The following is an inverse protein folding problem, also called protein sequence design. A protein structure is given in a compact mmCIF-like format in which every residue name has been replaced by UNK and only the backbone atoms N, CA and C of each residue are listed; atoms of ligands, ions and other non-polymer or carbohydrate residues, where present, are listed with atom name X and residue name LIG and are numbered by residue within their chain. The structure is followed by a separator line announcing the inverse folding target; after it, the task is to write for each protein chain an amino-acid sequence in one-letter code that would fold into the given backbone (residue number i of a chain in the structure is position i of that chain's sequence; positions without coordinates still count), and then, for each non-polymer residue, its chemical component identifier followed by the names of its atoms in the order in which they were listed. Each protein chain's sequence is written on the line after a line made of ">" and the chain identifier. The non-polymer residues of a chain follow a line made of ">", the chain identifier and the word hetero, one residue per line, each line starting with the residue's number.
data_IF_628018431816
#
_entry.id   IF_628018431816
#
_cell.length_a   1.000
_cell.length_b   1.000
_cell.length_c   1.000
_cell.angle_alpha   90.00
_cell.angle_beta   90.00
_cell.angle_gamma   90.00
#
_symmetry.space_group_name_H-M   'P 1'
#
loop_
_entity.id
_entity.type
_entity.pdbx_description
1 polymer ?
#
# COMPACT_ATOMS: atom_id res chain seq x y z
N UNK A 1 -42.79 -49.90 -14.68
CA UNK A 1 -42.58 -49.31 -13.50
C UNK A 1 -43.20 -47.99 -13.17
N UNK A 2 -44.02 -47.54 -12.60
CA UNK A 2 -44.48 -46.03 -12.48
C UNK A 2 -43.67 -45.56 -11.36
N UNK A 3 -42.82 -44.42 -12.04
CA UNK A 3 -42.04 -43.73 -10.94
C UNK A 3 -43.22 -42.61 -10.13
N UNK A 4 -42.75 -42.26 -8.61
CA UNK A 4 -44.25 -41.66 -8.24
C UNK A 4 -43.29 -40.09 -8.38
N UNK A 5 -44.39 -39.60 -9.24
CA UNK A 5 -44.59 -37.77 -8.87
C UNK A 5 -43.80 -37.08 -8.09
N UNK A 6 -44.08 -37.30 -6.90
CA UNK A 6 -43.31 -36.83 -5.05
C UNK A 6 -42.52 -37.11 -5.25
N UNK A 7 -41.53 -38.60 -5.71
CA UNK A 7 -40.51 -38.79 -5.23
C UNK A 7 -39.80 -38.34 -5.93
N UNK A 8 -40.14 -37.49 -7.57
CA UNK A 8 -39.44 -37.16 -8.47
C UNK A 8 -38.86 -35.35 -7.87
N UNK A 9 -40.29 -35.13 -7.37
CA UNK A 9 -40.50 -33.79 -7.04
C UNK A 9 -39.12 -33.24 -5.29
N UNK A 10 -39.55 -34.20 -5.18
CA UNK A 10 -38.31 -34.05 -3.59
C UNK A 10 -37.17 -34.27 -3.82
N UNK A 11 -36.39 -35.24 -4.98
CA UNK A 11 -35.35 -35.26 -5.27
C UNK A 11 -34.94 -34.15 -6.17
N UNK A 12 -36.00 -33.34 -6.99
CA UNK A 12 -35.22 -32.43 -7.43
C UNK A 12 -35.42 -31.45 -5.99
N UNK A 13 -35.54 -30.99 -5.05
CA UNK A 13 -35.68 -30.20 -4.20
C UNK A 13 -34.58 -30.41 -3.55
N UNK A 14 -34.14 -31.61 -2.94
CA UNK A 14 -32.57 -31.97 -2.58
C UNK A 14 -31.88 -31.24 -3.44
N UNK A 15 -32.07 -31.94 -4.05
CA UNK A 15 -30.47 -31.58 -5.46
C UNK A 15 -30.45 -29.78 -5.55
N UNK A 16 -31.53 -29.23 -5.22
CA UNK A 16 -31.94 -27.88 -5.82
C UNK A 16 -30.90 -27.19 -4.23
N UNK A 17 -31.27 -27.63 -2.73
CA UNK A 17 -30.06 -27.74 -1.78
C UNK A 17 -28.79 -27.64 -1.97
N UNK A 18 -28.56 -29.15 -2.46
CA UNK A 18 -27.11 -30.00 -2.73
C UNK A 18 -26.08 -28.68 -3.16
N UNK A 19 -27.06 -28.17 -4.89
CA UNK A 19 -26.43 -26.72 -5.42
C UNK A 19 -26.30 -25.37 -5.12
N UNK A 20 -27.16 -25.47 -3.64
CA UNK A 20 -26.64 -23.98 -3.09
C UNK A 20 -25.84 -24.16 -1.28
N UNK A 21 -25.25 -25.14 -1.49
CA UNK A 21 -23.80 -25.18 -0.45
C UNK A 21 -22.84 -25.45 -1.22
N UNK A 22 -22.77 -25.64 -2.69
CA UNK A 22 -21.18 -25.52 -3.33
C UNK A 22 -20.94 -23.98 -3.96
N UNK A 23 -21.96 -23.04 -3.53
CA UNK A 23 -21.46 -21.85 -3.88
C UNK A 23 -21.12 -21.22 -2.58
N UNK A 24 -19.78 -21.27 -1.93
CA UNK A 24 -19.28 -21.05 -0.80
C UNK A 24 -19.55 -19.79 0.01
N UNK A 25 -19.89 -19.94 1.26
CA UNK A 25 -19.65 -18.91 2.09
C UNK A 25 -18.73 -18.54 2.20
N UNK A 26 -18.05 -17.49 1.55
CA UNK A 26 -16.78 -16.57 1.66
C UNK A 26 -17.13 -16.17 2.66
N UNK A 27 -16.80 -16.56 4.13
CA UNK A 27 -16.18 -15.23 4.86
C UNK A 27 -15.59 -14.33 4.56
N UNK A 28 -15.67 -13.32 3.91
CA UNK A 28 -14.57 -12.63 4.07
C UNK A 28 -13.51 -12.45 5.73
N UNK A 29 -13.22 -13.36 6.11
CA UNK A 29 -12.21 -12.83 7.11
C UNK A 29 -10.94 -12.43 6.22
N UNK A 30 -11.06 -10.94 5.99
CA UNK A 30 -9.71 -10.71 6.02
C UNK A 30 -9.23 -10.72 7.03
N UNK A 31 -8.24 -11.44 7.58
CA UNK A 31 -7.43 -11.92 8.59
C UNK A 31 -6.92 -10.14 8.63
N UNK A 32 -6.84 -9.48 10.01
CA UNK A 32 -6.48 -8.51 10.61
C UNK A 32 -4.67 -8.88 10.33
N UNK A 33 -3.79 -8.82 9.17
CA UNK A 33 -2.84 -9.47 8.96
C UNK A 33 -1.93 -8.09 9.04
N UNK A 34 -1.19 -7.77 10.19
CA UNK A 34 -0.62 -6.53 10.52
C UNK A 34 0.38 -6.77 9.33
N UNK A 35 0.37 -5.43 8.04
CA UNK A 35 1.44 -5.79 6.93
C UNK A 35 2.72 -4.59 7.45
N UNK A 36 3.67 -5.67 7.38
CA UNK A 36 4.83 -4.23 7.73
C UNK A 36 5.08 -3.76 6.65
N UNK A 37 5.57 -2.71 6.51
CA UNK A 37 5.93 -1.88 5.35
C UNK A 37 7.61 -1.88 5.76
N UNK A 38 8.43 -1.98 4.96
CA UNK A 38 9.60 -2.18 5.13
C UNK A 38 10.63 -1.58 3.72
N UNK A 39 12.04 -0.88 4.12
CA UNK A 39 12.63 -0.33 3.31
C UNK A 39 13.61 0.59 3.35
N UNK A 40 14.71 1.03 2.30
CA UNK A 40 15.77 1.81 2.56
C UNK A 40 15.14 3.09 2.00
N UNK A 41 15.53 4.09 2.57
CA UNK A 41 15.40 5.54 2.26
C UNK A 41 16.27 6.00 1.64
N UNK A 42 16.65 6.48 0.68
CA UNK A 42 17.92 7.02 -0.39
C UNK A 42 17.42 8.74 -0.59
N UNK A 43 18.57 9.34 -0.50
CA UNK A 43 19.15 10.54 -1.56
C UNK A 43 18.85 10.50 -2.73
N UNK A 44 18.06 11.28 -3.71
CA UNK A 44 17.32 10.74 -5.16
C UNK A 44 18.73 11.41 -5.81
N UNK A 45 19.44 12.34 -5.59
CA UNK A 45 20.79 12.82 -6.13
C UNK A 45 21.83 11.68 -6.18
N UNK A 46 22.17 11.48 -4.92
CA UNK A 46 23.66 10.75 -4.81
C UNK A 46 22.98 8.87 -4.41
N UNK A 47 22.35 8.69 -4.36
CA UNK A 47 21.49 7.06 -4.20
C UNK A 47 21.79 6.36 -2.48
N UNK A 48 22.55 7.51 -1.74
CA UNK A 48 23.17 7.48 -0.49
C UNK A 48 21.64 6.77 0.52
N UNK A 49 22.04 6.23 0.88
CA UNK A 49 20.83 5.97 2.13
C UNK A 49 20.80 7.12 3.56
N UNK A 50 19.45 7.08 3.83
CA UNK A 50 19.44 8.56 4.51
C UNK A 50 19.17 8.01 5.90
N UNK A 51 19.74 8.60 6.93
CA UNK A 51 19.34 8.24 8.30
C UNK A 51 18.35 8.74 9.17
N UNK A 52 18.04 7.89 10.21
CA UNK A 52 16.79 9.18 11.10
C UNK A 52 15.97 9.86 9.95
N UNK A 53 15.59 9.29 9.28
CA UNK A 53 13.93 9.85 8.21
C UNK A 53 13.32 9.40 9.49
N UNK A 54 12.05 10.09 9.68
CA UNK A 54 11.09 10.41 10.39
C UNK A 54 9.87 9.83 9.03
N UNK A 55 9.28 8.64 9.26
CA UNK A 55 8.27 7.85 8.42
C UNK A 55 7.34 7.75 9.21
N UNK A 56 5.83 8.18 8.87
CA UNK A 56 4.33 7.92 9.45
C UNK A 56 3.61 8.34 8.64
N UNK A 57 2.60 7.63 9.20
CA UNK A 57 1.13 8.31 8.44
C UNK A 57 0.87 9.57 8.71
N UNK A 58 -0.03 10.45 7.74
CA UNK A 58 -0.14 11.67 7.49
C UNK A 58 -1.37 12.11 8.53
N UNK A 59 -1.12 13.07 9.80
CA UNK A 59 -2.16 13.24 10.72
C UNK A 59 -2.23 12.39 11.65
N UNK A 60 -1.15 11.40 11.78
CA UNK A 60 -1.48 10.07 13.04
C UNK A 60 -0.57 10.25 13.66
N UNK A 61 -0.90 9.50 14.72
CA UNK A 61 0.60 9.61 15.87
C UNK A 61 0.99 7.77 15.67
N UNK A 62 1.42 7.59 14.24
CA UNK A 62 1.62 6.07 14.00
C UNK A 62 2.98 6.64 13.18
N UNK A 63 4.17 6.00 13.39
CA UNK A 63 5.02 6.13 12.58
C UNK A 63 6.28 5.29 13.02
N UNK A 64 7.53 5.57 12.34
CA UNK A 64 8.66 4.88 13.05
C UNK A 64 9.88 5.99 12.35
N UNK A 65 11.18 5.48 13.30
CA UNK A 65 12.05 6.40 12.48
C UNK A 65 13.36 5.36 11.99
N UNK A 66 14.08 5.99 10.37
CA UNK A 66 15.21 4.67 9.82
C UNK A 66 16.30 4.45 10.92
N UNK A 67 16.81 3.52 10.39
CA UNK A 67 18.13 3.39 10.87
C UNK A 67 19.08 3.93 10.49
N UNK A 68 20.62 3.90 11.25
CA UNK A 68 22.05 4.32 10.16
C UNK A 68 22.58 4.08 9.36
N UNK A 69 21.84 2.63 8.93
CA UNK A 69 21.62 2.00 7.10
C UNK A 69 20.78 3.18 6.93
N UNK A 70 19.68 3.56 6.90
CA UNK A 70 18.63 4.28 6.15
C UNK A 70 17.18 3.19 6.26
N UNK A 71 17.93 1.99 6.96
CA UNK A 71 16.38 0.98 6.38
C UNK A 71 15.83 1.53 7.65
N UNK A 72 14.12 1.02 7.26
CA UNK A 72 13.14 1.41 8.38
C UNK A 72 12.13 0.13 8.25
N UNK A 73 11.72 -0.34 9.33
CA UNK A 73 10.35 -1.24 9.09
C UNK A 73 8.99 -0.41 10.36
N UNK A 74 8.18 -0.25 9.24
CA UNK A 74 6.95 0.23 10.17
C UNK A 74 5.66 -0.68 10.19
N UNK A 75 5.56 -1.22 11.55
CA UNK A 75 4.17 -1.86 11.23
C UNK A 75 2.55 -1.26 11.15
N UNK A 76 1.69 -1.39 10.54
CA UNK A 76 0.25 -1.10 10.23
C UNK A 76 -0.83 -1.78 9.86
N UNK A 77 -1.54 -1.37 10.53
CA UNK A 77 -2.95 -2.52 10.81
C UNK A 77 -3.43 -1.85 9.06
N UNK A 78 -4.42 -2.91 8.77
CA UNK A 78 -5.05 -2.78 7.32
C UNK A 78 -5.79 -1.90 7.67
N UNK A 79 -6.55 -1.29 8.36
CA UNK A 79 -7.12 0.17 8.16
C UNK A 79 -6.89 1.33 7.69
N UNK A 80 -4.92 1.47 7.55
CA UNK A 80 -4.35 2.84 7.33
C UNK A 80 -4.20 2.47 5.76
N UNK A 81 -4.46 1.37 4.88
CA UNK A 81 -4.39 1.18 3.36
C UNK A 81 -4.49 2.14 2.66
N UNK A 82 -5.13 3.03 2.66
CA UNK A 82 -5.91 4.11 2.03
C UNK A 82 -4.84 4.88 2.69
N UNK A 83 -4.24 5.47 3.55
CA UNK A 83 -3.51 6.23 3.82
C UNK A 83 -2.24 6.85 3.30
N UNK A 84 -1.80 7.99 3.01
CA UNK A 84 -0.45 8.98 2.72
C UNK A 84 0.48 8.47 4.10
N UNK A 85 1.66 7.70 3.60
CA UNK A 85 2.99 7.58 4.29
C UNK A 85 3.78 9.53 4.20
N UNK A 86 4.05 9.68 5.14
CA UNK A 86 5.09 11.08 5.13
C UNK A 86 6.23 10.59 5.58
N UNK A 87 7.50 10.92 4.58
CA UNK A 87 9.02 11.23 5.12
C UNK A 87 9.29 12.26 5.05
N UNK A 88 10.35 12.57 6.24
CA UNK A 88 10.81 13.78 6.59
C UNK A 88 12.08 13.77 7.55
N UNK A 89 13.15 14.52 6.81
CA UNK A 89 14.38 14.76 7.52
C UNK A 89 14.74 16.17 7.39
N UNK A 90 15.26 16.72 8.35
CA UNK A 90 16.08 17.95 8.09
C UNK A 90 16.85 17.81 7.17
N UNK A 91 16.89 18.92 6.85
CA UNK A 91 17.85 18.99 5.16
C UNK A 91 17.18 18.61 4.18
N UNK A 92 16.33 17.81 4.02
CA UNK A 92 15.56 17.33 2.75
C UNK A 92 13.80 17.65 2.78
N UNK A 93 13.46 17.61 1.39
CA UNK A 93 11.99 17.60 1.14
C UNK A 93 11.22 16.54 1.71
N UNK A 94 10.42 16.89 2.30
CA UNK A 94 9.45 16.15 2.92
C UNK A 94 8.66 15.34 1.76
N UNK A 95 8.91 14.11 1.68
CA UNK A 95 8.19 13.07 0.28
C UNK A 95 6.85 12.31 1.02
N UNK A 96 5.73 12.46 -0.14
CA UNK A 96 4.06 12.04 0.63
C UNK A 96 4.16 10.80 -0.45
N UNK A 97 3.65 9.69 0.27
CA UNK A 97 3.34 8.49 -0.82
C UNK A 97 2.45 7.69 -0.18
N UNK A 98 1.14 6.92 -1.07
CA UNK A 98 0.23 6.11 -1.03
C UNK A 98 1.17 4.88 -0.69
N UNK A 99 0.46 4.47 0.32
CA UNK A 99 0.72 3.00 0.61
C UNK A 99 0.90 1.69 0.02
N UNK A 100 0.28 1.93 -1.20
CA UNK A 100 -0.04 0.56 -2.42
C UNK A 100 0.58 1.14 -3.65
N UNK A 101 1.03 -0.34 -4.02
CA UNK A 101 1.22 -1.70 -3.41
C UNK A 101 3.10 -1.36 -3.15
N UNK A 102 3.87 -1.82 -2.02
CA UNK A 102 5.27 -1.99 -2.16
C UNK A 102 6.08 -3.10 -2.72
N UNK A 103 6.65 -3.07 -3.35
CA UNK A 103 8.15 -2.36 -2.63
C UNK A 103 8.38 -1.04 -3.37
N UNK A 104 8.24 -0.22 -2.64
CA UNK A 104 8.88 1.61 -2.64
C UNK A 104 10.12 1.69 -1.97
N UNK A 105 10.97 2.12 -2.89
CA UNK A 105 12.66 2.65 -2.15
C UNK A 105 12.12 4.26 -2.23
N UNK A 106 11.87 4.62 -1.08
CA UNK A 106 11.53 6.57 -1.09
C UNK A 106 12.95 6.94 -1.28
N UNK A 107 12.82 7.86 -2.13
CA UNK A 107 14.02 9.09 -2.61
C UNK A 107 13.37 10.22 -1.64
N UNK A 108 14.19 10.67 -1.39
CA UNK A 108 14.17 11.98 -0.67
C UNK A 108 15.11 12.60 -1.14
N UNK A 109 14.63 14.00 -1.86
CA UNK A 109 14.96 15.16 -2.51
C UNK A 109 16.12 16.14 -1.12
N UNK A 110 17.61 16.13 -1.62
CA UNK A 110 18.07 17.74 -0.48
C UNK A 110 17.16 19.00 -0.77
N UNK A 111 17.22 19.53 0.67
CA UNK A 111 16.79 21.17 0.05
C UNK A 111 17.75 22.06 -0.30
N UNK A 112 17.28 22.85 -1.46
CA UNK A 112 18.27 23.82 -2.09
C UNK A 112 18.95 24.56 -0.73
N UNK A 113 20.29 24.89 -0.60
CA UNK A 113 21.11 25.53 0.19
C UNK A 113 20.86 26.72 0.34
N UNK A 114 20.45 27.13 -0.95
CA UNK A 114 20.00 29.34 -1.12
C UNK A 114 18.52 29.08 -2.15
N UNK A 115 17.73 29.78 -1.57
CA UNK A 115 16.50 30.31 -2.39
C UNK A 115 16.44 30.60 -3.77
N UNK A 116 17.90 30.73 -4.50
CA UNK A 116 18.08 30.80 -5.62
C UNK A 116 18.26 29.76 -6.55
N UNK A 117 18.82 28.38 -5.80
CA UNK A 117 18.86 27.02 -6.81
C UNK A 117 17.82 27.00 -6.52
N UNK A 118 16.66 27.08 -5.90
CA UNK A 118 15.01 26.56 -5.94
C UNK A 118 14.85 27.07 -7.11
N UNK A 119 14.80 26.02 -8.29
CA UNK A 119 14.47 25.94 -9.67
C UNK A 119 12.81 25.42 -9.50
N UNK A 120 11.75 25.86 -10.10
CA UNK A 120 10.73 25.57 -9.70
C UNK A 120 10.43 23.89 -10.52
N UNK A 121 9.87 23.08 -9.90
CA UNK A 121 9.90 21.89 -10.49
C UNK A 121 9.51 21.55 -11.77
N UNK A 122 10.06 21.29 -13.06
CA UNK A 122 10.08 21.24 -13.91
C UNK A 122 8.99 19.81 -14.16
N UNK A 123 7.53 20.09 -14.23
CA UNK A 123 6.79 19.01 -14.55
C UNK A 123 6.79 18.51 -16.25
N UNK A 124 7.61 17.15 -15.86
CA UNK A 124 7.51 16.35 -17.28
C UNK A 124 6.72 15.82 -17.53
N UNK A 125 5.26 16.79 -18.28
CA UNK A 125 4.77 16.36 -19.15
C UNK A 125 5.26 15.09 -20.18
N UNK A 126 4.71 13.87 -19.76
CA UNK A 126 5.68 12.84 -20.74
C UNK A 126 4.79 13.43 -21.95
N UNK A 127 5.70 12.85 -23.19
CA UNK A 127 4.50 13.03 -24.60
C UNK A 127 3.86 12.55 -24.93
N UNK A 128 2.72 13.05 -24.69
CA UNK A 128 1.82 12.17 -25.64
C UNK A 128 1.87 11.42 -27.00
N UNK A 129 1.96 10.32 -26.92
CA UNK A 129 2.76 9.90 -28.54
C UNK A 129 1.10 9.82 -29.54
N UNK A 130 0.75 10.95 -30.36
CA UNK A 130 0.13 11.02 -31.28
C UNK A 130 0.15 9.85 -31.78
N UNK A 131 -0.75 8.29 -32.49
CA UNK A 131 -1.07 7.77 -33.17
C UNK A 131 -1.33 8.29 -34.32
#
# INVERSE_FOLDING_TARGET
>A
MKTNSLAIAITFIVLLFSANLACGFQTDINPDIEMTCQGIVKCSTSQNPIKYVNIGIMGKGIGTVSGPDGLYSLELDPLYNKDTLMFSCIGYQSCQKPRMPCPFYPALRERPRSSSEAKSPKFYRTPLIAN
#
